data_IF_618182492721
#
_entry.id   IF_618182492721
#
_cell.length_a   1.000
_cell.length_b   1.000
_cell.length_c   1.000
_cell.angle_alpha   90.00
_cell.angle_beta   90.00
_cell.angle_gamma   90.00
#
_symmetry.space_group_name_H-M   'P 1'
#
loop_
_entity.id
_entity.type
_entity.pdbx_description
1 polymer ?
#
# COMPACT_ATOMS: atom_id res chain seq x y z
N UNK A 1 14.60 -12.56 -0.21
CA UNK A 1 14.00 -13.41 -0.48
C UNK A 1 13.63 -13.53 -1.93
N UNK A 2 14.00 -13.34 -2.61
CA UNK A 2 14.03 -12.98 -3.64
C UNK A 2 14.91 -14.22 -4.42
N UNK A 3 15.88 -14.36 -4.10
CA UNK A 3 16.80 -15.57 -4.46
C UNK A 3 16.20 -16.89 -4.22
N UNK A 4 15.37 -17.13 -3.07
CA UNK A 4 14.74 -17.87 -2.40
C UNK A 4 13.80 -18.88 -3.75
N UNK A 5 13.26 -18.20 -4.61
CA UNK A 5 12.45 -18.63 -5.52
C UNK A 5 13.14 -19.79 -6.47
N UNK A 6 14.32 -18.38 -7.14
CA UNK A 6 15.46 -19.49 -8.40
C UNK A 6 15.18 -20.44 -7.80
N UNK A 7 15.99 -20.74 -6.08
CA UNK A 7 16.30 -21.66 -5.70
C UNK A 7 14.81 -23.27 -5.67
N UNK A 8 13.87 -22.51 -4.85
CA UNK A 8 12.74 -23.42 -5.25
C UNK A 8 11.98 -23.86 -7.12
N UNK A 9 12.16 -23.04 -7.72
CA UNK A 9 11.69 -23.53 -9.24
C UNK A 9 12.94 -24.57 -9.82
N UNK A 10 14.14 -24.37 -9.19
CA UNK A 10 14.98 -25.39 -9.88
C UNK A 10 15.03 -26.79 -8.97
N UNK A 11 14.36 -26.38 -7.76
CA UNK A 11 14.17 -27.44 -7.15
C UNK A 11 12.41 -28.65 -7.55
N UNK A 12 11.58 -28.01 -7.45
CA UNK A 12 10.59 -28.54 -8.49
C UNK A 12 10.91 -28.60 -9.70
N UNK A 13 11.73 -28.76 -10.62
CA UNK A 13 12.13 -28.90 -11.66
C UNK A 13 13.11 -30.06 -11.76
N UNK A 14 14.34 -30.13 -10.67
CA UNK A 14 15.12 -31.41 -10.57
C UNK A 14 14.46 -32.47 -9.98
N UNK A 15 13.61 -31.99 -9.22
CA UNK A 15 12.77 -33.67 -7.83
C UNK A 15 11.17 -34.03 -8.35
N UNK A 16 11.12 -33.08 -9.46
CA UNK A 16 9.79 -33.30 -9.48
C UNK A 16 8.31 -32.72 -8.44
N UNK A 17 7.89 -32.65 -9.04
CA UNK A 17 6.26 -31.86 -7.91
C UNK A 17 5.06 -32.30 -8.00
N UNK A 18 4.76 -32.24 -6.53
CA UNK A 18 3.35 -32.94 -5.78
C UNK A 18 2.59 -31.78 -6.28
N UNK A 19 1.43 -32.20 -7.46
CA UNK A 19 0.05 -30.83 -7.72
C UNK A 19 -0.83 -31.07 -6.39
N UNK A 20 -1.21 -30.01 -6.24
CA UNK A 20 -2.50 -29.75 -4.80
C UNK A 20 -3.63 -29.91 -5.50
N UNK A 21 -3.78 -31.47 -5.99
CA UNK A 21 -5.23 -31.56 -6.79
C UNK A 21 -6.16 -31.44 -5.80
N UNK A 22 -6.57 -30.96 -4.06
CA UNK A 22 -7.69 -30.92 -3.75
C UNK A 22 -7.84 -29.33 -3.75
N UNK A 23 -7.00 -28.78 -4.08
CA UNK A 23 -7.47 -27.56 -4.13
C UNK A 23 -8.14 -27.13 -5.43
N UNK A 24 -9.57 -26.31 -5.36
CA UNK A 24 -10.39 -26.14 -6.82
C UNK A 24 -10.28 -24.67 -7.21
N UNK A 25 -9.90 -23.98 -6.20
CA UNK A 25 -9.26 -22.78 -6.84
C UNK A 25 -8.89 -21.71 -6.25
N UNK A 26 -7.99 -21.12 -6.71
CA UNK A 26 -6.60 -20.65 -5.90
C UNK A 26 -6.71 -18.93 -6.50
N UNK A 27 -6.71 -18.08 -5.01
CA UNK A 27 -7.07 -16.29 -5.05
C UNK A 27 -5.68 -16.13 -5.15
N UNK A 28 -5.02 -15.37 -5.74
CA UNK A 28 -3.55 -14.54 -5.36
C UNK A 28 -3.93 -12.98 -5.33
N UNK A 29 -3.96 -12.25 -4.29
CA UNK A 29 -3.76 -10.71 -4.17
C UNK A 29 -2.93 -10.26 -4.04
N UNK A 30 -2.64 -8.83 -4.40
CA UNK A 30 -1.56 -7.95 -4.30
C UNK A 30 -0.86 -8.44 -5.71
N UNK A 31 -1.42 -8.49 -6.69
CA UNK A 31 -0.56 -9.10 -8.21
C UNK A 31 0.85 -9.46 -8.37
N UNK A 32 0.65 -7.41 -8.09
CA UNK A 32 1.54 -6.04 -8.39
C UNK A 32 3.10 -6.78 -7.52
N UNK A 33 3.22 -7.32 -6.71
CA UNK A 33 4.12 -7.66 -6.01
C UNK A 33 4.51 -9.17 -6.32
N UNK A 34 4.15 -9.62 -7.04
CA UNK A 34 4.97 -11.56 -7.64
C UNK A 34 5.42 -11.25 -8.84
N UNK A 35 6.73 -11.65 -8.42
CA UNK A 35 7.72 -11.38 -9.61
C UNK A 35 7.06 -12.55 -11.30
N UNK A 36 7.83 -12.80 -11.93
CA UNK A 36 7.34 -13.90 -12.95
C UNK A 36 8.13 -15.17 -12.69
N UNK A 37 8.88 -15.72 -11.90
CA UNK A 37 9.11 -16.68 -10.83
C UNK A 37 8.17 -17.42 -10.14
N UNK A 38 7.49 -16.46 -9.81
CA UNK A 38 6.21 -17.02 -8.28
C UNK A 38 5.48 -17.42 -9.34
N UNK A 39 4.95 -16.58 -10.04
CA UNK A 39 3.65 -17.08 -11.10
C UNK A 39 3.83 -18.15 -11.66
N UNK A 40 5.08 -19.01 -12.42
CA UNK A 40 5.59 -20.24 -13.11
C UNK A 40 5.55 -21.24 -11.54
N UNK A 41 5.91 -20.84 -10.87
CA UNK A 41 5.92 -21.56 -9.54
C UNK A 41 4.49 -22.28 -8.94
N UNK A 42 3.70 -21.27 -8.87
CA UNK A 42 1.95 -21.07 -8.64
C UNK A 42 1.68 -22.09 -9.78
N UNK A 43 1.84 -21.63 -11.04
CA UNK A 43 1.96 -22.57 -12.23
C UNK A 43 2.18 -24.26 -12.17
N UNK A 44 3.06 -24.36 -11.54
CA UNK A 44 3.86 -25.69 -11.54
C UNK A 44 3.04 -26.66 -10.01
N UNK A 45 2.32 -25.34 -9.09
CA UNK A 45 1.85 -26.72 -7.90
C UNK A 45 0.48 -26.52 -7.94
N UNK A 46 -0.18 -26.31 -8.57
CA UNK A 46 -1.41 -25.64 -8.78
C UNK A 46 -2.12 -26.21 -10.06
N UNK A 47 -3.11 -27.03 -10.31
CA UNK A 47 -3.77 -27.41 -11.06
C UNK A 47 -5.35 -27.34 -11.54
N UNK A 48 -5.47 -26.02 -10.84
CA UNK A 48 -6.56 -25.63 -10.62
C UNK A 48 -7.16 -24.07 -11.19
N UNK A 49 -8.51 -23.63 -11.29
CA UNK A 49 -8.89 -22.17 -11.58
C UNK A 49 -8.13 -21.50 -10.69
N UNK A 50 -7.82 -20.37 -11.20
CA UNK A 50 -7.37 -19.04 -10.55
C UNK A 50 -7.90 -18.07 -10.75
N UNK A 51 -7.76 -17.27 -9.73
CA UNK A 51 -8.09 -15.25 -9.63
C UNK A 51 -6.73 -14.59 -9.07
N UNK A 52 -6.52 -13.90 -10.06
CA UNK A 52 -5.47 -13.03 -10.14
C UNK A 52 -5.82 -11.59 -10.01
N UNK A 53 -5.83 -10.83 -8.50
CA UNK A 53 -6.03 -9.95 -7.97
C UNK A 53 -4.92 -8.53 -7.54
N UNK A 54 -5.12 -7.40 -8.54
CA UNK A 54 -4.55 -6.55 -7.55
C UNK A 54 -4.42 -5.10 -8.35
N UNK A 55 -3.50 -4.36 -8.12
CA UNK A 55 -3.53 -2.98 -8.12
C UNK A 55 -2.29 -2.68 -8.80
N UNK A 56 -1.98 -2.53 -10.13
CA UNK A 56 -0.54 -1.89 -10.47
C UNK A 56 0.10 -0.38 -10.16
N UNK A 57 -0.54 0.23 -9.74
CA UNK A 57 -0.11 1.77 -9.23
C UNK A 57 0.07 1.68 -7.63
N UNK A 58 -0.13 0.44 -7.11
CA UNK A 58 0.03 -0.01 -6.14
C UNK A 58 1.56 -0.71 -5.67
N UNK A 59 1.89 -0.21 -6.27
CA UNK A 59 3.47 -1.37 -6.73
C UNK A 59 4.55 -0.95 -6.03
N UNK A 60 5.68 -1.50 -5.45
CA UNK A 60 7.08 -0.91 -4.17
C UNK A 60 7.91 -0.74 -5.21
N UNK A 61 8.17 -2.00 -6.67
CA UNK A 61 9.36 -1.80 -7.45
C UNK A 61 9.44 -0.49 -8.27
N UNK A 62 10.28 0.15 -8.29
CA UNK A 62 10.97 1.12 -8.75
C UNK A 62 11.07 1.20 -10.01
N UNK A 63 11.01 0.00 -10.53
CA UNK A 63 10.36 -0.16 -12.14
C UNK A 63 8.80 -0.63 -12.46
N UNK A 64 8.26 -0.40 -12.56
CA UNK A 64 6.64 -0.33 -13.05
C UNK A 64 7.05 -1.96 -13.74
N UNK A 65 6.56 -3.43 -13.36
CA UNK A 65 6.63 -4.47 -14.13
C UNK A 65 5.39 -4.15 -14.49
N UNK A 66 4.86 -4.05 -15.67
CA UNK A 66 3.28 -4.73 -15.91
C UNK A 66 2.95 -6.63 -15.77
N UNK A 67 2.39 -7.07 -14.55
CA UNK A 67 2.40 -8.24 -14.75
C UNK A 67 1.51 -8.86 -15.50
N UNK A 68 0.47 -8.34 -16.24
CA UNK A 68 -0.30 -8.81 -17.28
C UNK A 68 0.38 -9.02 -18.60
N UNK A 69 1.60 -8.04 -18.18
CA UNK A 69 2.19 -8.54 -20.02
C UNK A 69 2.74 -9.96 -19.61
N UNK A 70 3.21 -10.61 -18.75
CA UNK A 70 3.68 -11.81 -18.98
C UNK A 70 3.02 -13.30 -18.60
N UNK A 71 1.81 -12.89 -17.78
CA UNK A 71 0.56 -13.87 -17.40
C UNK A 71 0.27 -14.60 -18.52
N UNK A 72 -0.56 -13.54 -19.33
CA UNK A 72 -0.59 -14.73 -20.75
C UNK A 72 -0.14 -15.64 -21.20
N UNK A 73 1.59 -15.18 -20.80
CA UNK A 73 2.59 -16.51 -21.21
C UNK A 73 2.42 -17.88 -20.39
N UNK A 74 2.29 -17.32 -18.88
CA UNK A 74 2.25 -18.38 -18.18
C UNK A 74 1.16 -19.53 -17.99
N UNK A 75 -0.23 -18.92 -18.00
CA UNK A 75 -1.73 -19.18 -18.02
C UNK A 75 -1.94 -19.68 -19.09
N UNK A 76 -1.47 -19.35 -20.19
CA UNK A 76 -1.89 -19.42 -21.99
C UNK A 76 -3.52 -18.38 -22.05
N UNK A 77 -4.37 -18.73 -23.49
CA UNK A 77 -4.96 -17.78 -23.78
C UNK A 77 -5.58 -17.84 -23.70
N UNK A 78 -6.35 -18.79 -22.51
CA UNK A 78 -7.47 -18.57 -21.91
C UNK A 78 -7.63 -17.66 -20.62
N UNK A 79 -7.14 -16.93 -20.20
CA UNK A 79 -7.12 -15.98 -19.32
C UNK A 79 -7.86 -14.82 -19.50
N UNK A 80 -8.63 -14.25 -18.85
CA UNK A 80 -9.85 -13.18 -19.11
C UNK A 80 -9.08 -12.07 -18.15
N UNK A 81 -9.07 -11.13 -18.67
CA UNK A 81 -8.80 -9.19 -18.06
C UNK A 81 -10.24 -8.72 -17.75
N UNK A 82 -10.15 -8.47 -16.34
CA UNK A 82 -11.43 -7.77 -16.47
C UNK A 82 -10.86 -6.53 -15.54
N UNK A 83 -11.05 -5.31 -15.91
CA UNK A 83 -10.72 -4.00 -15.18
C UNK A 83 -11.34 -3.32 -14.11
N UNK A 84 -11.67 -3.37 -13.20
CA UNK A 84 -12.57 -2.61 -12.05
C UNK A 84 -11.79 -1.27 -12.36
N UNK A 85 -12.98 -0.26 -13.18
CA UNK A 85 -12.43 1.19 -13.03
C UNK A 85 -13.32 1.70 -11.67
N UNK A 86 -14.32 1.64 -10.86
CA UNK A 86 -14.62 2.45 -9.73
C UNK A 86 -13.91 2.10 -8.52
N UNK A 87 -13.41 3.14 -8.15
CA UNK A 87 -13.34 3.25 -6.17
C UNK A 87 -14.51 4.07 -5.93
N UNK A 88 -14.81 3.08 -4.74
CA UNK A 88 -16.03 2.69 -3.18
C UNK A 88 -15.16 2.94 -2.14
N UNK A 89 -14.41 3.07 -2.15
CA UNK A 89 -13.46 3.38 -0.54
C UNK A 89 -12.77 5.05 -0.55
N UNK A 90 -12.46 5.21 -1.13
CA UNK A 90 -11.92 6.94 -0.89
C UNK A 90 -13.05 7.81 -1.35
N UNK A 91 -13.00 9.38 -0.60
CA UNK A 91 -14.03 10.78 -1.15
C UNK A 91 -13.42 10.32 -2.45
N UNK A 92 -13.97 11.73 -3.05
CA UNK A 92 -13.93 12.18 -4.62
C UNK A 92 -12.71 13.01 -4.44
N UNK A 93 -12.33 13.45 -3.20
CA UNK A 93 -11.09 14.57 -3.14
C UNK A 93 -9.88 13.75 -3.06
N UNK A 94 -9.66 12.54 -2.20
CA UNK A 94 -8.98 11.75 -2.15
C UNK A 94 -7.89 11.11 -3.49
N UNK A 95 -9.39 10.44 -4.00
CA UNK A 95 -9.66 9.62 -5.04
C UNK A 95 -8.89 10.12 -5.72
N UNK A 96 -9.39 12.14 -6.34
CA UNK A 96 -8.83 12.72 -7.38
C UNK A 96 -7.53 12.81 -7.17
N UNK A 97 -6.84 13.38 -5.77
CA UNK A 97 -5.37 13.39 -5.49
C UNK A 97 -4.84 12.26 -5.68
N UNK A 98 -4.88 10.87 -5.29
CA UNK A 98 -4.34 9.59 -5.58
C UNK A 98 -4.39 9.45 -7.75
N UNK A 99 -5.65 10.04 -8.26
CA UNK A 99 -5.44 10.09 -9.39
C UNK A 99 -4.16 10.09 -10.32
N UNK A 100 -3.57 11.66 -9.71
CA UNK A 100 -2.12 12.14 -10.28
C UNK A 100 -0.72 10.98 -10.49
N UNK A 101 -0.88 10.17 -9.23
CA UNK A 101 0.00 9.48 -9.34
C UNK A 101 -0.19 8.18 -9.83
N UNK A 102 -1.32 8.17 -10.37
CA UNK A 102 -1.75 6.54 -11.26
C UNK A 102 -1.79 6.19 -12.32
N UNK A 103 -0.73 5.97 -13.22
CA UNK A 103 -0.87 5.49 -14.75
C UNK A 103 -2.32 5.16 -15.41
N UNK A 104 -3.01 4.96 -14.72
CA UNK A 104 -4.96 4.53 -15.39
C UNK A 104 -5.77 5.69 -14.91
N UNK A 105 -5.98 6.09 -16.60
CA UNK A 105 -6.73 7.39 -16.31
C UNK A 105 -8.49 7.94 -16.36
N UNK A 106 -8.46 5.81 -16.03
CA UNK A 106 -10.22 5.86 -16.55
C UNK A 106 -11.02 5.45 -15.30
N UNK A 107 -10.43 5.93 -13.51
CA UNK A 107 -10.88 5.85 -12.55
C UNK A 107 -12.33 6.43 -12.65
N UNK A 108 -13.52 5.89 -12.35
CA UNK A 108 -14.59 6.09 -12.24
C UNK A 108 -14.84 6.56 -10.82
N UNK A 109 -14.90 7.81 -10.66
CA UNK A 109 -14.62 8.43 -8.74
C UNK A 109 -16.60 8.14 -8.16
N UNK A 110 -16.64 7.84 -6.99
CA UNK A 110 -18.07 7.51 -6.72
C UNK A 110 -18.37 8.82 -6.03
N UNK A 111 -19.48 9.32 -6.07
CA UNK A 111 -20.01 10.55 -5.80
C UNK A 111 -20.02 11.27 -4.07
N UNK A 112 -19.10 10.38 -3.23
CA UNK A 112 -18.70 10.20 -1.64
C UNK A 112 -17.86 11.83 -1.71
N UNK A 113 -18.55 12.97 -1.41
CA UNK A 113 -17.70 14.08 -1.14
C UNK A 113 -16.63 14.11 0.36
N UNK A 114 -15.78 14.87 0.29
CA UNK A 114 -15.18 14.45 1.32
C UNK A 114 -14.62 16.00 1.57
N UNK A 115 -13.31 16.27 2.74
CA UNK A 115 -12.47 17.23 2.75
C UNK A 115 -11.68 17.36 1.85
N UNK A 116 -11.47 18.50 1.25
CA UNK A 116 -10.40 18.84 0.60
C UNK A 116 -8.98 18.26 1.02
N UNK A 117 -8.17 17.73 -0.18
CA UNK A 117 -6.78 17.31 0.90
C UNK A 117 -5.85 18.47 0.96
N UNK A 118 -5.78 18.17 2.21
CA UNK A 118 -4.01 19.50 3.26
C UNK A 118 -3.15 19.15 2.67
N UNK A 119 -2.28 19.84 1.95
CA UNK A 119 -1.05 19.92 1.81
C UNK A 119 -0.10 21.10 2.52
N UNK A 120 0.44 20.73 3.14
CA UNK A 120 1.60 21.72 4.44
C UNK A 120 3.18 21.56 3.76
N UNK A 121 3.67 22.52 3.91
CA UNK A 121 5.20 22.39 3.79
C UNK A 121 5.84 23.13 5.26
N UNK A 122 6.50 22.64 5.92
CA UNK A 122 7.31 22.90 7.64
C UNK A 122 8.62 23.14 6.89
N UNK A 123 9.22 23.99 7.96
CA UNK A 123 10.44 23.98 7.81
C UNK A 123 11.20 23.23 8.80
N UNK A 124 10.31 23.22 9.94
CA UNK A 124 10.99 21.89 11.48
C UNK A 124 10.04 20.79 11.22
N UNK A 125 11.02 20.08 11.70
CA UNK A 125 10.09 18.78 12.07
C UNK A 125 9.42 18.77 13.23
N UNK A 126 9.22 19.54 14.30
CA UNK A 126 8.47 19.91 15.92
C UNK A 126 7.19 20.67 14.94
N UNK A 127 7.77 21.58 14.34
CA UNK A 127 6.09 22.23 13.90
C UNK A 127 5.13 21.65 12.72
N UNK A 128 5.57 20.33 12.38
CA UNK A 128 4.90 19.18 11.09
C UNK A 128 4.43 18.24 12.22
N UNK A 129 4.96 17.49 12.84
CA UNK A 129 4.62 16.99 13.97
C UNK A 129 3.43 17.56 15.03
N UNK A 130 3.44 19.11 15.41
CA UNK A 130 2.17 19.47 16.42
C UNK A 130 1.53 19.70 15.13
N UNK A 131 1.54 20.31 13.72
CA UNK A 131 0.11 20.21 12.81
C UNK A 131 -0.74 19.07 12.87
N UNK A 132 0.46 17.44 13.14
CA UNK A 132 -0.51 16.00 12.95
C UNK A 132 -1.05 16.44 14.19
N UNK A 133 -0.67 16.53 15.38
CA UNK A 133 -1.40 16.18 16.73
C UNK A 133 -2.40 17.47 16.58
N UNK A 134 -2.44 18.32 16.33
CA UNK A 134 -3.63 19.25 16.29
C UNK A 134 -4.38 18.88 15.58
N UNK A 135 -4.42 18.48 14.29
CA UNK A 135 -5.37 17.86 13.23
C UNK A 135 -6.58 16.58 13.92
N UNK A 136 -5.46 15.52 14.36
CA UNK A 136 -5.76 14.39 15.38
C UNK A 136 -6.79 14.96 16.53
N UNK A 137 -6.27 15.50 17.11
CA UNK A 137 -7.36 16.43 18.02
C UNK A 137 -8.55 16.63 17.79
N UNK A 138 -8.26 17.86 16.68
CA UNK A 138 -9.73 18.06 15.85
C UNK A 138 -10.87 16.96 15.66
N UNK A 139 -10.41 15.95 15.28
CA UNK A 139 -10.80 14.96 14.46
C UNK A 139 -10.94 13.57 15.66
N UNK A 140 -10.83 13.96 16.71
CA UNK A 140 -11.02 12.45 17.99
C UNK A 140 -12.38 11.99 18.35
N UNK A 141 -13.23 13.27 18.15
CA UNK A 141 -14.81 12.79 18.13
C UNK A 141 -15.66 11.95 16.83
N UNK A 142 -14.55 12.04 15.79
CA UNK A 142 -15.18 11.59 14.61
C UNK A 142 -14.49 10.08 14.15
N UNK A 143 -13.37 10.01 14.52
CA UNK A 143 -12.13 9.05 13.95
C UNK A 143 -11.59 8.22 15.48
N UNK A 144 -11.65 7.19 14.34
CA UNK A 144 -11.01 5.99 14.93
C UNK A 144 -9.89 5.61 15.08
N UNK A 145 -9.41 5.79 14.18
CA UNK A 145 -8.20 5.70 13.22
C UNK A 145 -7.36 6.04 12.62
N UNK A 146 -6.06 6.72 12.61
CA UNK A 146 -4.82 7.47 12.49
C UNK A 146 -3.51 7.24 11.76
N UNK A 147 -3.52 7.48 10.90
CA UNK A 147 -1.75 6.85 10.66
C UNK A 147 -0.87 8.23 10.20
N UNK A 148 0.18 8.22 10.51
CA UNK A 148 1.26 9.11 9.96
C UNK A 148 2.37 7.52 9.51
N UNK A 149 2.13 8.11 7.75
CA UNK A 149 2.64 7.39 6.63
C UNK A 149 4.11 8.04 6.55
N UNK A 150 5.21 7.12 6.95
CA UNK A 150 6.45 8.10 6.35
C UNK A 150 7.23 7.23 4.94
N UNK A 151 8.21 7.61 4.53
CA UNK A 151 8.72 7.09 3.79
C UNK A 151 10.08 5.73 3.98
N UNK A 152 10.43 5.88 4.65
CA UNK A 152 11.54 5.14 5.80
C UNK A 152 11.02 4.38 7.13
N UNK A 153 11.55 2.89 7.62
CA UNK A 153 11.35 2.84 8.95
C UNK A 153 12.03 3.63 10.05
N UNK A 154 13.21 4.28 9.49
CA UNK A 154 13.97 5.48 10.66
C UNK A 154 12.96 6.34 10.91
N UNK A 155 12.26 6.93 9.96
CA UNK A 155 11.49 7.95 9.71
C UNK A 155 10.43 7.79 10.68
N UNK A 156 9.62 6.33 10.17
CA UNK A 156 8.50 6.28 11.30
C UNK A 156 9.27 5.56 13.04
N UNK A 157 10.13 5.51 13.18
CA UNK A 157 10.23 4.94 14.13
C UNK A 157 10.45 6.50 14.99
N UNK A 158 12.14 7.44 14.21
CA UNK A 158 12.08 8.72 14.98
C UNK A 158 10.98 9.57 15.84
N UNK A 159 9.86 9.52 14.66
CA UNK A 159 7.93 10.24 15.25
C UNK A 159 7.39 9.23 16.52
N UNK A 160 7.68 8.14 16.43
CA UNK A 160 7.03 7.13 17.19
C UNK A 160 7.99 7.08 18.57
N UNK A 161 9.15 7.67 18.60
CA UNK A 161 9.92 8.00 19.86
C UNK A 161 9.89 9.33 20.13
N UNK A 162 9.80 10.60 19.27
CA UNK A 162 9.63 11.62 19.38
C UNK A 162 7.68 11.78 20.27
N UNK A 163 7.28 11.15 19.70
CA UNK A 163 5.78 11.11 20.52
C UNK A 163 5.77 10.66 22.01
N UNK A 164 6.28 9.45 22.22
CA UNK A 164 6.65 8.20 23.05
C UNK A 164 6.65 9.56 24.45
N UNK A 165 8.17 9.82 23.61
CA UNK A 165 8.70 10.41 24.94
C UNK A 165 7.81 12.10 25.62
N UNK A 166 7.29 12.69 24.54
CA UNK A 166 5.97 13.78 24.91
C UNK A 166 4.93 12.84 26.16
N UNK A 167 4.50 11.72 25.75
CA UNK A 167 3.37 11.17 26.26
C UNK A 167 2.45 10.89 25.34
N UNK A 168 2.44 10.88 24.24
CA UNK A 168 1.17 10.66 23.25
C UNK A 168 1.00 9.45 23.07
N UNK A 169 -0.02 9.29 22.95
CA UNK A 169 -0.79 7.40 22.50
C UNK A 169 -0.65 7.41 21.53
N UNK A 170 0.41 6.62 21.17
CA UNK A 170 0.58 6.23 19.67
C UNK A 170 1.24 4.84 19.26
N UNK A 171 0.92 4.30 18.57
CA UNK A 171 1.06 2.62 17.97
C UNK A 171 2.49 2.78 16.74
N UNK A 172 3.09 1.86 16.93
CA UNK A 172 4.15 1.67 16.12
C UNK A 172 3.67 0.14 15.43
N UNK A 173 3.57 0.08 14.12
CA UNK A 173 3.55 -0.95 13.24
C UNK A 173 4.97 -1.20 12.50
N UNK A 174 5.27 -2.32 12.30
CA UNK A 174 6.60 -2.56 12.14
C UNK A 174 6.21 -4.15 11.58
N UNK A 175 7.42 -4.58 10.89
CA UNK A 175 7.42 -6.26 9.89
C UNK A 175 7.06 -7.09 11.39
N UNK A 176 7.13 -7.58 12.77
CA UNK A 176 6.79 -8.13 13.55
C UNK A 176 5.74 -7.79 14.27
N UNK A 177 4.91 -7.03 13.88
CA UNK A 177 3.63 -6.43 14.38
C UNK A 177 2.51 -7.38 13.71
N UNK A 178 1.81 -7.90 15.07
CA UNK A 178 0.80 -8.95 14.43
C UNK A 178 -0.70 -8.54 14.89
N UNK A 179 -0.99 -7.14 15.31
CA UNK A 179 -2.11 -6.90 16.04
C UNK A 179 -2.20 -5.43 15.23
N UNK A 180 -3.43 -4.94 14.68
CA UNK A 180 -3.66 -3.21 14.29
C UNK A 180 -4.38 -3.17 15.55
N UNK A 181 -4.52 -1.81 15.97
CA UNK A 181 -5.31 -0.87 17.30
C UNK A 181 -5.70 0.13 16.84
N UNK A 182 -6.82 0.87 17.60
CA UNK A 182 -7.11 1.72 17.10
C UNK A 182 -6.66 3.12 17.77
N UNK A 183 -6.82 4.01 17.50
CA UNK A 183 -5.95 5.80 17.33
C UNK A 183 -4.74 5.58 16.61
N UNK A 184 -3.74 6.67 17.19
CA UNK A 184 -3.12 6.82 16.25
C UNK A 184 -1.79 6.10 15.73
N UNK A 185 -1.79 5.59 15.00
CA UNK A 185 -0.44 4.84 14.89
C UNK A 185 0.76 5.62 13.34
N UNK A 186 1.91 5.33 13.83
CA UNK A 186 3.07 5.81 12.92
C UNK A 186 3.24 4.41 11.86
N UNK A 187 3.94 4.41 10.71
CA UNK A 187 4.48 3.14 10.08
C UNK A 187 4.94 4.00 8.56
N UNK A 188 5.48 2.69 7.49
CA UNK A 188 6.16 3.44 6.63
C UNK A 188 4.79 3.03 5.54
N UNK A 189 4.50 4.13 4.56
CA UNK A 189 3.67 3.41 3.54
C UNK A 189 3.33 2.20 3.00
N UNK A 190 4.84 1.61 3.08
CA UNK A 190 4.52 -0.04 2.68
C UNK A 190 4.04 -0.87 3.46
N UNK A 191 4.31 -0.60 4.51
CA UNK A 191 3.69 -1.58 5.65
C UNK A 191 1.99 -1.02 6.21
N UNK A 192 1.48 0.19 5.95
CA UNK A 192 0.36 0.51 5.66
C UNK A 192 -0.67 -0.23 4.42
N UNK A 193 0.12 -0.57 3.49
CA UNK A 193 0.07 -1.90 2.31
C UNK A 193 -1.35 -2.81 3.13
N UNK A 194 -2.53 -2.60 2.70
CA UNK A 194 -3.44 -3.79 3.05
C UNK A 194 -4.24 -3.10 4.42
N UNK A 195 -3.76 -2.19 4.65
CA UNK A 195 -4.49 -1.52 6.10
C UNK A 195 -5.59 -0.17 5.35
N UNK A 196 -6.00 0.45 6.44
CA UNK A 196 -7.24 1.22 5.99
C UNK A 196 -7.15 2.14 7.18
N UNK A 197 -7.15 3.32 7.08
CA UNK A 197 -7.78 4.73 8.25
C UNK A 197 -8.68 5.74 7.82
N UNK A 198 -9.36 5.97 9.06
CA UNK A 198 -10.03 7.31 8.84
C UNK A 198 -9.41 8.79 8.39
N UNK A 199 -8.18 8.76 9.35
CA UNK A 199 -7.25 9.84 8.43
C UNK A 199 -6.12 9.21 8.45
N UNK A 200 -5.52 10.03 7.45
CA UNK A 200 -3.99 9.90 7.00
C UNK A 200 -3.20 11.06 6.71
N UNK A 201 -2.05 10.94 7.35
CA UNK A 201 -0.83 11.84 7.54
C UNK A 201 -0.11 11.14 6.67
N UNK A 202 0.19 11.95 5.36
CA UNK A 202 1.25 11.33 4.59
C UNK A 202 2.59 12.33 4.79
N UNK A 203 3.52 12.14 5.29
CA UNK A 203 4.74 12.78 5.36
C UNK A 203 5.78 12.26 4.53
N UNK A 204 6.35 13.87 3.87
CA UNK A 204 7.24 13.53 2.63
C UNK A 204 8.57 14.27 3.36
N UNK A 205 9.59 14.09 3.45
CA UNK A 205 10.90 14.58 4.23
C UNK A 205 11.66 15.08 2.73
N UNK A 206 13.01 15.88 2.98
CA UNK A 206 13.01 16.67 2.07
C UNK A 206 13.68 15.99 1.08
N UNK A 207 14.30 14.73 1.20
CA UNK A 207 14.98 13.53 0.16
C UNK A 207 14.15 13.30 -0.71
N UNK A 208 14.28 13.70 -1.47
CA UNK A 208 13.57 13.01 -2.86
C UNK A 208 13.88 11.24 -3.17
N UNK A 209 12.94 10.77 -3.59
CA UNK A 209 13.39 8.74 -3.80
C UNK A 209 12.76 8.43 -5.07
N UNK A 210 13.00 7.95 -5.84
CA UNK A 210 12.32 7.26 -6.89
C UNK A 210 10.89 5.97 -6.60
N UNK A 211 10.55 6.01 -5.16
CA UNK A 211 9.40 5.84 -4.75
C UNK A 211 8.17 6.78 -4.55
N UNK A 212 8.51 7.89 -4.57
CA UNK A 212 7.63 9.09 -4.24
C UNK A 212 6.29 8.97 -4.64
N UNK A 213 6.25 9.19 -5.74
CA UNK A 213 4.92 8.51 -6.79
C UNK A 213 4.07 7.67 -6.11
N UNK A 214 4.63 6.09 -5.87
CA UNK A 214 4.41 5.35 -5.19
C UNK A 214 3.35 5.23 -3.93
N UNK A 215 4.14 5.96 -2.92
CA UNK A 215 3.98 6.64 -1.85
C UNK A 215 2.96 7.77 -1.71
N UNK A 216 2.94 8.54 -2.71
CA UNK A 216 1.82 8.93 -2.75
C UNK A 216 0.50 8.61 -2.99
N UNK A 217 0.59 8.10 -3.91
CA UNK A 217 -0.10 6.57 -4.24
C UNK A 217 -1.35 6.15 -3.14
N UNK A 218 0.25 5.22 -2.69
CA UNK A 218 -0.45 4.56 -2.01
C UNK A 218 -1.28 5.00 -0.44
N UNK A 219 -0.54 6.09 0.30
CA UNK A 219 -0.36 6.34 1.50
C UNK A 219 -2.21 7.35 0.87
N UNK A 220 -2.56 7.99 -0.04
CA UNK A 220 -3.83 8.10 -0.14
C UNK A 220 -4.81 7.33 -0.69
N UNK A 221 -4.38 6.29 -1.09
CA UNK A 221 -5.82 5.17 -1.17
C UNK A 221 -5.99 4.38 0.41
N UNK A 222 -4.78 4.41 1.59
CA UNK A 222 -5.38 3.93 2.50
C UNK A 222 -6.13 4.67 3.41
N UNK A 223 -6.47 5.91 3.31
CA UNK A 223 -7.35 7.39 4.03
C UNK A 223 -8.99 7.03 2.96
N UNK A 224 -9.45 6.46 4.19
CA UNK A 224 -11.00 6.90 3.85
C UNK A 224 -11.33 7.63 3.93
N UNK A 225 -11.26 9.38 4.84
CA UNK A 225 -12.39 10.24 5.43
C UNK A 225 -11.26 11.46 5.24
N UNK A 226 -10.32 11.49 5.61
CA UNK A 226 -8.94 12.71 5.62
C UNK A 226 -7.80 12.34 4.99
N UNK A 227 -7.50 13.04 4.28
CA UNK A 227 -6.03 12.74 3.53
C UNK A 227 -4.92 14.57 4.18
N UNK A 228 -3.93 14.27 4.50
CA UNK A 228 -2.86 15.81 4.53
C UNK A 228 -1.48 15.32 4.27
N UNK A 229 -1.16 16.19 3.39
CA UNK A 229 0.37 15.69 2.69
C UNK A 229 1.26 16.67 3.09
N UNK A 230 2.07 16.57 4.18
CA UNK A 230 2.85 17.05 4.80
C UNK A 230 4.37 16.90 4.26
N UNK A 231 4.87 18.10 3.93
CA UNK A 231 6.76 17.77 3.86
C UNK A 231 7.43 18.84 4.59
N UNK A 232 8.51 18.21 4.72
CA UNK A 232 9.61 18.90 5.43
C UNK A 232 10.69 19.43 3.99
N UNK A 233 10.74 20.69 4.35
CA UNK A 233 11.79 21.29 3.06
C UNK A 233 12.95 22.14 3.66
#
# INVERSE_FOLDING_TARGET
YADVYGLLYLKYRLLGRGKHRRIKHLLTDEMQDYCYLQYVILDMLFDCQMTILGDKAQTLDETVHDVCTFLPGIFGKKMRKITMNKSYRNTVQIASYAAQFSSDPDVELLERQGKEVEEGQFQKEDDLLEAILEAVSAGEEMFETEAVLTRTEEEAEDIYHIWKSKGVQVSYIDRNSTSFRKGLTVTTFYMAKGLEFDQVFAVKNRKETPLDNQAAYISATRALHELYVFSLC
#
